data_IF_155013647871
#
_entry.id   IF_155013647871
#
_cell.length_a   1.000
_cell.length_b   1.000
_cell.length_c   1.000
_cell.angle_alpha   90.00
_cell.angle_beta   90.00
_cell.angle_gamma   90.00
#
_symmetry.space_group_name_H-M   'P 1'
#
loop_
_entity.id
_entity.type
_entity.pdbx_description
1 polymer ?
#
# COMPACT_ATOMS: atom_id res chain seq x y z
N UNK A 1 30.09 9.24 -15.76
CA UNK A 1 28.41 9.24 -15.87
C UNK A 1 27.69 7.99 -15.14
N UNK A 2 27.96 7.77 -13.63
CA UNK A 2 27.51 6.25 -13.04
C UNK A 2 26.00 6.36 -13.40
N UNK A 3 25.78 5.41 -14.05
CA UNK A 3 24.70 4.52 -14.27
C UNK A 3 23.88 4.43 -13.07
N UNK A 4 22.67 5.65 -12.48
CA UNK A 4 22.19 5.12 -11.19
C UNK A 4 21.43 3.23 -11.46
N UNK A 5 21.88 2.41 -11.13
CA UNK A 5 20.88 1.38 -11.01
C UNK A 5 19.74 1.70 -10.56
N UNK A 6 18.70 1.81 -10.95
CA UNK A 6 17.78 2.21 -10.57
C UNK A 6 16.52 0.55 -10.46
N UNK A 7 15.41 0.25 -9.33
CA UNK A 7 14.98 -0.75 -9.38
C UNK A 7 13.73 -0.62 -10.27
N UNK A 8 13.04 0.39 -11.02
CA UNK A 8 12.46 0.14 -12.30
C UNK A 8 13.30 -0.31 -13.58
N UNK A 9 12.32 -0.58 -14.32
CA UNK A 9 12.48 -0.35 -15.99
C UNK A 9 12.65 1.16 -15.83
N UNK A 10 13.33 1.37 -17.24
CA UNK A 10 13.85 2.65 -18.12
C UNK A 10 12.79 3.53 -17.87
N UNK A 11 11.38 2.76 -18.83
CA UNK A 11 10.46 3.66 -19.01
C UNK A 11 9.50 4.52 -17.72
N UNK A 12 9.28 3.71 -17.15
CA UNK A 12 8.36 3.87 -15.95
C UNK A 12 9.52 4.84 -14.92
N UNK A 13 10.90 4.44 -14.94
CA UNK A 13 11.99 5.60 -14.26
C UNK A 13 11.31 6.80 -15.39
N UNK A 14 11.72 6.86 -16.19
CA UNK A 14 11.06 8.10 -17.05
C UNK A 14 10.09 8.95 -16.85
N UNK A 15 9.11 8.54 -16.25
CA UNK A 15 7.70 8.33 -15.98
C UNK A 15 7.24 9.13 -14.79
N UNK A 16 8.03 8.46 -13.59
CA UNK A 16 7.73 9.37 -12.29
C UNK A 16 7.60 10.65 -11.71
N UNK A 17 8.64 11.74 -12.63
CA UNK A 17 8.23 13.05 -12.34
C UNK A 17 6.85 13.70 -12.35
N UNK A 18 6.21 12.72 -13.51
CA UNK A 18 4.80 13.12 -13.70
C UNK A 18 3.58 12.51 -12.80
N UNK A 19 4.05 11.73 -11.54
CA UNK A 19 3.81 11.49 -10.32
C UNK A 19 4.17 12.31 -9.46
N UNK A 20 5.20 12.33 -9.20
CA UNK A 20 5.96 13.08 -7.88
C UNK A 20 6.32 14.26 -7.64
N UNK A 21 6.55 14.82 -8.79
CA UNK A 21 7.41 16.58 -8.71
C UNK A 21 6.15 17.39 -8.40
N UNK A 22 4.90 17.05 -8.32
CA UNK A 22 3.77 17.88 -7.89
C UNK A 22 2.91 17.35 -6.89
N UNK A 23 3.49 16.87 -5.94
CA UNK A 23 2.52 15.97 -4.52
C UNK A 23 2.06 17.46 -4.01
N UNK A 24 1.00 17.46 -3.22
CA UNK A 24 0.14 18.13 -2.87
C UNK A 24 1.00 18.71 -1.39
N UNK A 25 1.10 17.11 -0.65
CA UNK A 25 1.62 16.73 0.67
C UNK A 25 2.56 16.23 0.36
N UNK A 26 4.01 15.86 1.12
CA UNK A 26 5.11 15.46 0.97
C UNK A 26 4.60 13.95 1.60
N UNK A 27 5.70 13.03 1.32
CA UNK A 27 5.21 11.80 1.84
C UNK A 27 6.79 11.04 2.70
N UNK A 28 6.22 10.58 3.53
CA UNK A 28 7.39 9.41 4.43
C UNK A 28 7.29 7.91 3.95
N UNK A 29 8.17 8.22 3.41
CA UNK A 29 8.28 6.02 3.13
C UNK A 29 8.84 5.42 4.58
N UNK A 30 8.33 4.71 5.43
CA UNK A 30 9.13 3.64 6.26
C UNK A 30 8.93 2.65 5.93
N UNK A 31 10.21 2.32 5.93
CA UNK A 31 10.55 0.82 5.75
C UNK A 31 11.00 0.19 7.12
N UNK A 32 10.02 -1.02 7.61
CA UNK A 32 10.39 -2.01 8.75
C UNK A 32 10.86 -3.43 8.32
N UNK A 33 12.19 -3.64 8.90
CA UNK A 33 12.86 -5.12 8.20
C UNK A 33 13.98 -4.71 9.09
N UNK A 34 15.48 -5.22 8.26
CA UNK A 34 16.56 -5.72 8.53
C UNK A 34 17.27 -5.72 7.00
N UNK A 35 18.18 -4.68 6.90
CA UNK A 35 19.02 -5.03 5.55
C UNK A 35 19.94 -6.41 5.42
N UNK A 36 19.99 -6.79 6.68
CA UNK A 36 21.18 -8.10 7.11
C UNK A 36 20.59 -9.14 6.65
N UNK A 37 19.46 -9.07 6.96
CA UNK A 37 18.34 -10.31 7.03
C UNK A 37 18.11 -11.10 6.23
N UNK A 38 17.89 -10.10 4.26
CA UNK A 38 17.14 -10.91 3.30
C UNK A 38 17.72 -10.09 2.27
N UNK A 39 17.71 -10.60 1.37
CA UNK A 39 17.32 -9.64 -0.24
C UNK A 39 16.64 -8.64 -0.69
N UNK A 40 15.41 -9.27 -0.71
CA UNK A 40 14.15 -8.11 0.02
C UNK A 40 13.99 -6.80 0.57
N UNK A 41 14.59 -7.24 1.83
CA UNK A 41 14.33 -5.97 2.47
C UNK A 41 15.34 -5.44 2.10
N UNK A 42 16.65 -5.31 2.05
CA UNK A 42 17.81 -4.40 1.44
C UNK A 42 17.24 -4.14 -0.09
N UNK A 43 16.41 -4.79 -0.65
CA UNK A 43 16.06 -4.26 -2.09
C UNK A 43 14.76 -2.92 -2.11
N UNK A 44 13.86 -3.64 -0.75
CA UNK A 44 12.98 -2.18 -0.34
C UNK A 44 13.19 -0.98 0.07
N UNK A 45 14.79 -1.30 0.92
CA UNK A 45 15.69 -0.36 1.65
C UNK A 45 15.74 0.62 0.39
N UNK A 46 16.88 0.02 -0.75
CA UNK A 46 17.04 0.62 -1.91
C UNK A 46 16.04 1.05 -2.79
N UNK A 47 14.72 0.42 -3.06
CA UNK A 47 14.23 1.22 -3.70
C UNK A 47 13.40 2.41 -3.36
N UNK A 48 13.19 2.85 -1.85
CA UNK A 48 12.87 3.76 -0.95
C UNK A 48 13.58 4.69 -1.31
N UNK A 49 14.84 4.22 -0.86
CA UNK A 49 16.27 5.76 -0.53
C UNK A 49 16.03 6.19 -1.99
N UNK A 50 16.22 5.44 -3.55
CA UNK A 50 16.53 6.13 -4.79
C UNK A 50 15.35 7.05 -5.08
N UNK A 51 13.63 6.95 -4.68
CA UNK A 51 13.02 7.66 -4.76
C UNK A 51 13.30 9.13 -3.88
N UNK A 52 13.69 8.89 -2.22
CA UNK A 52 13.75 10.04 -1.74
C UNK A 52 14.95 10.71 -2.19
N UNK A 53 16.03 10.13 -2.92
CA UNK A 53 16.69 10.83 -3.34
C UNK A 53 16.83 11.51 -4.67
N UNK A 54 16.00 11.48 -5.31
CA UNK A 54 15.35 11.88 -6.52
C UNK A 54 13.93 12.70 -6.58
N UNK A 55 13.61 12.64 -5.26
CA UNK A 55 12.48 13.26 -5.28
C UNK A 55 12.01 14.16 -3.91
N UNK A 56 12.27 15.65 -4.09
CA UNK A 56 12.13 16.38 -2.62
C UNK A 56 10.94 15.80 -1.72
N UNK A 57 9.48 15.66 -2.57
CA UNK A 57 8.52 15.35 -2.00
C UNK A 57 8.56 14.07 -0.84
N UNK A 58 9.31 13.17 -1.66
CA UNK A 58 9.19 11.70 -0.50
C UNK A 58 10.43 11.90 0.30
N UNK A 59 10.58 11.80 1.72
CA UNK A 59 11.70 11.32 2.28
C UNK A 59 11.42 9.70 2.96
N UNK A 60 12.65 9.09 3.20
CA UNK A 60 12.09 7.52 3.50
C UNK A 60 12.99 7.36 4.73
N UNK A 61 12.79 6.26 5.45
CA UNK A 61 13.50 5.70 6.64
C UNK A 61 13.32 4.22 6.75
N UNK A 62 14.45 3.92 7.68
CA UNK A 62 14.10 2.24 7.95
C UNK A 62 14.27 2.65 9.13
N UNK A 63 13.35 1.76 9.87
CA UNK A 63 12.92 0.92 11.04
C UNK A 63 12.94 -0.54 11.54
N UNK A 64 13.37 -1.00 12.50
CA UNK A 64 13.53 -2.34 13.02
C UNK A 64 11.51 -2.85 12.91
N UNK A 65 12.25 -4.12 12.85
CA UNK A 65 11.15 -5.48 12.71
C UNK A 65 10.31 -4.98 13.87
N UNK A 66 8.92 -5.04 13.65
CA UNK A 66 7.86 -4.85 14.39
C UNK A 66 7.09 -6.63 15.01
N UNK A 67 6.74 -6.79 16.01
CA UNK A 67 5.95 -7.62 16.74
C UNK A 67 4.80 -8.09 15.75
N UNK A 68 3.81 -7.23 15.09
CA UNK A 68 2.58 -7.34 14.99
C UNK A 68 2.54 -7.22 13.41
N UNK A 69 3.79 -7.64 12.95
CA UNK A 69 3.86 -7.94 11.23
C UNK A 69 4.30 -9.01 11.04
N UNK A 70 3.51 -9.96 10.53
CA UNK A 70 3.87 -11.63 10.25
C UNK A 70 4.91 -11.24 9.22
N UNK A 71 5.12 -10.89 8.23
CA UNK A 71 5.67 -10.68 6.43
C UNK A 71 6.31 -9.40 6.74
N UNK A 72 7.64 -9.57 5.73
CA UNK A 72 8.89 -8.47 5.60
C UNK A 72 8.77 -8.56 4.51
N UNK A 73 9.93 -7.29 3.76
CA UNK A 73 9.61 -5.85 4.21
C UNK A 73 8.58 -5.45 4.61
N UNK A 74 7.76 -4.34 5.46
CA UNK A 74 6.66 -3.85 4.94
C UNK A 74 7.46 -2.65 4.72
N UNK A 75 6.63 -1.80 3.98
CA UNK A 75 6.94 -0.42 3.43
C UNK A 75 5.61 0.39 3.55
N UNK A 76 5.74 1.50 4.56
CA UNK A 76 4.76 1.93 5.23
C UNK A 76 4.59 3.56 4.30
N UNK A 77 3.67 4.04 3.81
CA UNK A 77 3.71 5.30 3.04
C UNK A 77 2.73 6.26 4.16
N UNK A 78 3.46 7.81 4.72
CA UNK A 78 2.71 8.17 5.48
C UNK A 78 2.51 9.62 5.28
N UNK A 79 2.07 10.14 5.28
CA UNK A 79 1.53 12.07 5.06
C UNK A 79 2.54 12.75 5.91
N UNK A 80 3.07 13.43 5.45
CA UNK A 80 4.17 14.90 6.22
C UNK A 80 3.39 16.29 6.39
N UNK A 81 3.12 16.89 7.31
CA UNK A 81 3.13 18.41 7.44
C UNK A 81 4.11 18.71 8.36
N UNK A 82 5.14 19.54 8.12
CA UNK A 82 6.45 19.97 8.59
C UNK A 82 7.08 18.60 8.85
N UNK A 83 7.21 18.83 10.32
CA UNK A 83 7.97 18.28 11.43
C UNK A 83 6.86 16.93 11.61
N UNK A 84 5.37 16.98 11.61
CA UNK A 84 4.64 15.90 11.94
C UNK A 84 4.71 14.69 10.96
N UNK A 85 4.07 13.67 11.34
CA UNK A 85 3.80 12.65 10.54
C UNK A 85 2.61 11.64 10.81
N UNK A 86 1.73 11.38 9.51
CA UNK A 86 0.29 11.14 9.82
C UNK A 86 0.47 9.50 8.91
N UNK A 87 0.22 8.57 9.88
CA UNK A 87 0.10 7.19 9.59
C UNK A 87 -1.42 7.09 9.30
N UNK A 88 -1.55 6.97 7.67
CA UNK A 88 -2.96 6.41 7.40
C UNK A 88 -3.55 5.32 7.03
N UNK A 89 -2.24 4.54 7.70
CA UNK A 89 -2.84 3.09 7.26
C UNK A 89 -2.24 2.25 6.58
N UNK A 90 -2.01 2.63 5.01
CA UNK A 90 -1.10 2.21 3.97
C UNK A 90 -0.29 1.83 3.95
N UNK A 91 0.02 0.48 3.72
CA UNK A 91 1.33 -0.27 3.78
C UNK A 91 0.76 -1.57 2.55
N UNK A 92 2.34 -1.82 2.19
CA UNK A 92 2.68 -2.55 0.87
C UNK A 92 3.65 -3.68 1.65
N UNK A 93 3.25 -5.01 1.25
CA UNK A 93 4.06 -6.44 2.85
C UNK A 93 4.57 -6.86 1.60
N UNK A 94 5.95 -7.41 1.79
CA UNK A 94 6.92 -7.64 0.65
C UNK A 94 7.64 -6.50 -0.56
N UNK A 95 8.59 -7.18 -0.95
CA UNK A 95 9.09 -6.11 -2.04
C UNK A 95 8.30 -5.94 -3.35
N UNK A 96 7.74 -4.41 -3.39
CA UNK A 96 6.60 -4.54 -4.73
C UNK A 96 7.67 -4.75 -6.06
N UNK A 97 7.09 -5.79 -6.97
CA UNK A 97 7.91 -5.92 -7.89
C UNK A 97 6.68 -6.07 -9.29
N UNK A 98 7.32 -5.68 -10.64
CA UNK A 98 6.36 -5.90 -11.67
C UNK A 98 5.19 -4.70 -11.60
N UNK A 99 3.79 -5.20 -12.26
CA UNK A 99 3.04 -4.19 -11.81
C UNK A 99 2.49 -3.63 -10.44
N UNK A 100 3.25 -4.26 -9.28
CA UNK A 100 2.75 -3.89 -8.19
C UNK A 100 4.29 -2.65 -7.84
N UNK A 101 4.92 -1.78 -8.74
CA UNK A 101 5.76 -0.74 -8.51
C UNK A 101 4.34 0.01 -8.49
N UNK A 102 3.64 -0.03 -9.47
CA UNK A 102 2.45 0.91 -9.78
C UNK A 102 1.82 1.24 -8.75
N UNK A 103 1.45 0.26 -7.56
CA UNK A 103 0.98 -0.09 -6.37
C UNK A 103 1.38 0.91 -5.61
N UNK A 104 2.89 1.26 -5.96
CA UNK A 104 3.67 1.96 -4.87
C UNK A 104 3.54 3.65 -5.13
N UNK A 105 3.41 3.57 -6.16
CA UNK A 105 2.84 5.37 -6.52
C UNK A 105 1.81 5.57 -6.34
N UNK A 106 0.89 4.65 -6.35
CA UNK A 106 -0.79 5.00 -5.96
C UNK A 106 -0.83 5.11 -4.88
N UNK A 107 -0.14 4.25 -3.99
CA UNK A 107 0.47 4.65 -2.54
C UNK A 107 0.32 5.67 -1.49
N UNK A 108 1.69 6.29 -2.76
CA UNK A 108 1.80 8.03 -2.42
C UNK A 108 1.35 8.53 -2.78
N UNK A 109 0.47 8.63 -3.82
CA UNK A 109 -0.78 9.42 -4.37
C UNK A 109 -1.70 9.54 -3.31
N UNK A 110 -2.31 8.36 -3.02
CA UNK A 110 -3.34 8.13 -2.36
C UNK A 110 -3.29 9.06 -1.11
N UNK A 111 -2.24 8.66 -0.42
CA UNK A 111 -1.47 9.48 0.76
C UNK A 111 -1.63 11.05 0.46
N UNK A 112 -0.56 11.73 -0.51
CA UNK A 112 -0.33 12.96 -0.64
C UNK A 112 -2.27 13.79 -1.18
N UNK A 113 -2.60 13.14 -1.84
CA UNK A 113 -3.79 13.77 -2.50
C UNK A 113 -4.92 13.56 -1.40
N UNK A 114 -4.58 13.00 -0.23
CA UNK A 114 -5.69 12.63 0.55
C UNK A 114 -6.65 11.91 0.43
N UNK A 115 -6.53 10.59 -0.24
CA UNK A 115 -7.61 9.66 -1.33
C UNK A 115 -8.76 10.68 -1.99
N UNK A 116 -8.48 11.75 -2.47
CA UNK A 116 -9.76 12.64 -2.86
C UNK A 116 -10.43 12.08 -4.21
N UNK A 117 -9.75 10.86 -4.31
CA UNK A 117 -10.08 9.80 -5.97
C UNK A 117 -11.60 9.41 -5.41
N UNK A 118 -11.74 9.15 -4.30
CA UNK A 118 -13.35 8.46 -4.19
C UNK A 118 -14.67 8.98 -4.13
N UNK A 119 -15.23 8.40 -4.18
CA UNK A 119 -16.93 8.97 -4.37
C UNK A 119 -16.74 9.82 -2.68
N UNK A 120 -17.53 10.95 -3.32
CA UNK A 120 -17.59 11.68 -1.39
C UNK A 120 -18.59 11.00 -0.54
N UNK A 121 -19.73 10.00 -1.50
CA UNK A 121 -20.40 9.15 -0.32
C UNK A 121 -19.52 8.54 0.53
N UNK A 122 -18.62 7.89 -0.27
CA UNK A 122 -18.29 6.47 0.20
C UNK A 122 -17.17 7.49 1.63
N UNK A 123 -16.28 8.72 0.96
CA UNK A 123 -15.52 9.37 2.15
C UNK A 123 -16.34 9.94 3.45
N UNK A 124 -18.06 9.52 3.09
CA UNK A 124 -18.58 10.47 4.06
C UNK A 124 -19.46 8.56 4.75
N UNK A 125 -19.06 7.96 4.31
CA UNK A 125 -19.41 6.56 5.14
C UNK A 125 -18.44 6.04 5.98
N UNK A 126 -17.13 5.99 5.35
CA UNK A 126 -16.19 5.57 6.05
C UNK A 126 -15.95 6.81 7.15
N UNK A 127 -16.04 7.36 7.47
CA UNK A 127 -16.09 8.56 8.67
C UNK A 127 -16.83 7.89 9.52
N UNK A 128 -18.04 7.25 9.43
CA UNK A 128 -18.72 7.15 9.87
C UNK A 128 -18.95 5.43 10.71
N UNK A 129 -17.58 4.51 10.36
CA UNK A 129 -17.63 3.85 10.38
C UNK A 129 -18.11 3.18 12.13
N UNK A 130 -18.27 2.32 12.74
CA UNK A 130 -18.33 2.17 14.27
C UNK A 130 -17.30 1.35 14.55
N UNK A 131 -16.48 0.47 14.31
CA UNK A 131 -15.22 0.06 14.37
C UNK A 131 -14.41 -0.01 13.56
N UNK A 132 -12.90 -0.32 13.63
CA UNK A 132 -11.48 -0.64 12.90
C UNK A 132 -11.94 -1.71 11.64
N UNK A 133 -11.07 -1.40 10.77
CA UNK A 133 -11.25 -2.45 9.30
C UNK A 133 -9.77 -2.54 8.79
N UNK A 134 -9.31 -3.80 8.71
CA UNK A 134 -8.05 -3.92 8.17
C UNK A 134 -8.56 -4.87 6.48
N UNK A 135 -8.54 -4.17 5.52
CA UNK A 135 -8.17 -4.34 4.35
C UNK A 135 -6.93 -5.56 3.79
N UNK A 136 -6.69 -6.43 3.35
CA UNK A 136 -5.70 -7.67 3.29
C UNK A 136 -5.99 -7.78 1.46
N UNK A 137 -5.34 -6.97 0.67
CA UNK A 137 -5.40 -7.12 -0.48
C UNK A 137 -4.33 -8.32 -0.77
N UNK A 138 -4.19 -9.38 -0.99
CA UNK A 138 -3.23 -10.35 -1.51
C UNK A 138 -3.44 -10.26 -3.25
N UNK A 139 -2.09 -9.82 -3.58
CA UNK A 139 -1.74 -9.77 -5.43
C UNK A 139 -0.70 -10.64 -5.56
N UNK A 140 0.18 -10.45 -6.78
CA UNK A 140 1.53 -10.97 -6.95
C UNK A 140 2.08 -9.93 -7.79
N UNK A 141 3.33 -9.96 -8.77
CA UNK A 141 3.54 -9.32 -9.34
C UNK A 141 3.64 -9.19 -11.02
N UNK A 142 3.17 -9.93 -11.13
CA UNK A 142 1.99 -10.41 -12.74
C UNK A 142 1.02 -9.99 -12.64
N UNK A 143 0.27 -9.25 -11.62
CA UNK A 143 -1.44 -9.13 -11.29
C UNK A 143 -1.42 -7.95 -11.70
N UNK A 144 -1.54 -7.37 -12.77
CA UNK A 144 -2.58 -5.95 -12.95
C UNK A 144 -3.86 -5.44 -12.15
N UNK A 145 -4.45 -6.49 -12.35
CA UNK A 145 -5.92 -6.36 -11.63
C UNK A 145 -5.76 -5.73 -10.32
N UNK A 146 -4.36 -6.30 -9.41
CA UNK A 146 -4.32 -6.02 -7.63
C UNK A 146 -4.03 -4.71 -7.69
N UNK A 147 -3.16 -4.07 -8.82
CA UNK A 147 -3.26 -2.45 -8.68
C UNK A 147 -4.17 -1.44 -8.58
N UNK A 148 -5.37 -2.20 -8.97
CA UNK A 148 -6.80 -1.43 -9.35
C UNK A 148 -7.31 -1.44 -7.98
N UNK A 149 -7.44 -2.92 -7.52
CA UNK A 149 -8.06 -2.91 -5.90
C UNK A 149 -7.13 -2.47 -4.76
N UNK A 150 -5.86 -2.28 -5.22
CA UNK A 150 -5.30 -1.19 -4.18
C UNK A 150 -5.35 -0.07 -3.80
N UNK A 151 -5.58 0.07 -5.19
CA UNK A 151 -5.81 1.82 -5.46
C UNK A 151 -7.12 1.86 -4.68
N UNK A 152 -8.16 1.45 -4.66
CA UNK A 152 -9.58 1.81 -3.80
C UNK A 152 -9.12 1.39 -2.50
N UNK A 153 -8.31 0.81 -1.82
CA UNK A 153 -8.02 -0.04 -0.28
C UNK A 153 -7.19 1.09 0.15
N UNK A 154 -6.18 1.73 -0.27
CA UNK A 154 -5.60 2.84 0.11
C UNK A 154 -6.28 4.12 0.16
N UNK A 155 -6.74 4.06 -0.80
CA UNK A 155 -8.19 5.31 -0.78
C UNK A 155 -9.05 5.28 0.58
N UNK A 156 -9.49 4.33 0.83
CA UNK A 156 -10.07 3.61 2.12
C UNK A 156 -9.40 4.01 3.50
N UNK A 157 -8.51 3.92 3.35
CA UNK A 157 -7.38 3.88 3.86
C UNK A 157 -7.13 5.74 5.19
N UNK A 158 -6.64 6.06 4.11
CA UNK A 158 -6.50 7.82 3.98
C UNK A 158 -7.45 8.26 4.38
N UNK A 159 -8.99 8.02 4.29
CA UNK A 159 -10.17 8.80 4.46
C UNK A 159 -10.80 7.92 5.45
N UNK A 160 -10.07 7.13 6.39
CA UNK A 160 -10.72 6.75 7.65
C UNK A 160 -9.64 6.28 8.76
N UNK A 161 -9.30 6.89 9.63
CA UNK A 161 -8.61 6.68 10.91
C UNK A 161 -9.35 4.96 11.23
N UNK A 162 -9.89 4.35 11.15
CA UNK A 162 -10.67 3.57 11.47
C UNK A 162 -9.61 1.67 10.42
N UNK A 163 -9.57 2.63 9.30
CA UNK A 163 -8.84 1.54 7.81
C UNK A 163 -7.77 1.19 8.01
N UNK A 164 -6.99 0.14 7.72
CA UNK A 164 -6.04 0.00 7.59
C UNK A 164 -5.65 -1.32 6.02
N UNK A 165 -4.75 -0.42 5.34
CA UNK A 165 -4.44 -1.52 4.19
C UNK A 165 -3.88 -1.90 3.76
N UNK A 166 -3.43 -3.42 3.58
CA UNK A 166 -2.70 -4.07 3.14
C UNK A 166 -2.32 -4.36 1.87
N UNK A 167 -1.63 -4.00 0.86
CA UNK A 167 -1.16 -4.86 -0.61
C UNK A 167 -0.21 -5.96 0.17
N UNK A 168 -0.46 -7.15 -0.09
CA UNK A 168 0.63 -8.28 0.13
C UNK A 168 0.87 -8.81 -0.78
N UNK A 169 2.12 -9.13 -1.52
CA UNK A 169 2.85 -9.78 -2.31
C UNK A 169 2.77 -11.39 -1.89
N UNK A 170 1.72 -12.07 -2.49
CA UNK A 170 1.49 -13.19 -2.29
C UNK A 170 2.54 -14.28 -2.42
N UNK A 171 2.78 -14.16 -4.15
CA UNK A 171 4.00 -14.87 -4.20
C UNK A 171 5.64 -14.95 -3.36
N UNK A 172 5.50 -13.72 -2.63
CA UNK A 172 6.59 -14.21 -1.69
C UNK A 172 6.13 -14.61 -0.34
N UNK A 173 4.88 -14.72 -0.22
CA UNK A 173 4.66 -15.30 1.28
C UNK A 173 3.55 -16.56 1.41
N UNK A 174 3.82 -17.45 0.67
CA UNK A 174 3.23 -18.75 0.66
C UNK A 174 2.18 -18.84 1.55
N UNK A 175 2.48 -18.72 2.80
CA UNK A 175 1.59 -18.91 4.04
C UNK A 175 0.85 -17.94 4.16
N UNK A 176 0.31 -16.92 3.77
CA UNK A 176 -0.79 -15.94 3.10
C UNK A 176 -1.82 -16.59 2.13
N UNK A 177 -1.35 -17.29 1.03
CA UNK A 177 -2.11 -17.97 0.16
C UNK A 177 -3.20 -19.02 0.47
N UNK A 178 -2.17 -20.20 1.78
CA UNK A 178 -2.45 -20.99 2.43
C UNK A 178 -3.35 -20.90 3.25
N UNK A 179 -3.29 -19.97 4.51
CA UNK A 179 -4.14 -19.51 5.59
C UNK A 179 -5.44 -19.24 4.75
N UNK A 180 -5.53 -18.25 3.96
CA UNK A 180 -6.51 -17.81 3.14
C UNK A 180 -7.57 -19.00 2.17
N UNK A 181 -6.72 -19.88 2.10
CA UNK A 181 -7.47 -21.15 0.93
C UNK A 181 -7.09 -19.99 -0.09
N UNK A 182 -6.44 -18.74 -0.67
CA UNK A 182 -6.72 -18.04 -1.96
C UNK A 182 -6.54 -18.82 -3.58
N UNK A 183 -7.09 -19.29 -3.92
CA UNK A 183 -7.43 -20.10 -5.56
C UNK A 183 -7.15 -18.85 -6.62
N UNK A 184 -7.26 -17.53 -6.33
CA UNK A 184 -7.34 -16.49 -7.84
C UNK A 184 -6.70 -15.65 -7.14
N UNK A 185 -6.53 -14.62 -7.45
CA UNK A 185 -5.53 -13.37 -7.63
C UNK A 185 -6.31 -11.73 -8.11
N UNK A 186 -6.64 -10.76 -8.19
CA UNK A 186 -5.87 -10.48 -6.55
C UNK A 186 -7.08 -11.16 -5.72
N UNK A 187 -6.98 -10.79 -4.11
CA UNK A 187 -7.93 -11.81 -3.00
C UNK A 187 -7.77 -10.47 -2.23
N UNK A 188 -9.03 -10.12 -2.22
CA UNK A 188 -9.79 -9.48 -0.92
C UNK A 188 -10.32 -9.82 0.77
N UNK A 189 -9.43 -9.74 1.76
CA UNK A 189 -9.93 -10.07 3.01
C UNK A 189 -10.32 -9.11 3.67
N UNK A 190 -11.34 -8.72 4.47
CA UNK A 190 -11.53 -7.79 5.28
C UNK A 190 -11.85 -8.17 6.47
N UNK A 191 -11.17 -7.89 7.69
CA UNK A 191 -11.47 -8.19 8.92
C UNK A 191 -10.72 -9.53 9.39
N UNK A 192 -10.09 -10.46 8.32
CA UNK A 192 -9.75 -11.94 8.01
C UNK A 192 -10.97 -12.47 8.05
N UNK A 193 -12.01 -12.56 7.65
CA UNK A 193 -13.25 -13.07 7.52
C UNK A 193 -14.29 -13.12 6.00
N UNK A 194 -13.96 -11.67 5.79
CA UNK A 194 -14.91 -11.74 4.36
C UNK A 194 -13.99 -11.48 3.32
N UNK A 195 -14.69 -12.20 2.28
CA UNK A 195 -13.09 -13.04 1.03
C UNK A 195 -14.50 -12.38 0.08
N UNK A 196 -13.26 -11.51 -1.11
CA UNK A 196 -13.56 -10.84 -2.80
C UNK A 196 -12.63 -11.39 -3.21
N UNK A 197 -13.18 -12.15 -4.65
CA UNK A 197 -11.89 -12.71 -5.44
C UNK A 197 -12.39 -11.81 -6.86
N UNK A 198 -11.27 -11.38 -7.10
CA UNK A 198 -10.48 -10.47 -8.57
C UNK A 198 -11.24 -8.82 -8.08
N UNK A 199 -11.38 -8.34 -9.28
CA UNK A 199 -11.70 -6.74 -9.25
C UNK A 199 -12.52 -6.39 -8.50
N UNK A 200 -12.98 -5.50 -7.52
CA UNK A 200 -13.96 -5.05 -7.31
C UNK A 200 -14.14 -4.04 -7.46
N UNK A 201 -15.52 -2.99 -7.58
CA UNK A 201 -15.75 -1.92 -7.53
C UNK A 201 -15.58 -0.83 -6.31
N UNK A 202 -15.27 0.52 -5.77
CA UNK A 202 -15.42 1.08 -5.18
C UNK A 202 -16.63 0.77 -3.96
N UNK A 203 -17.92 0.68 -4.62
CA UNK A 203 -18.86 0.51 -3.94
C UNK A 203 -19.31 -0.87 -3.19
N UNK A 204 -19.07 -1.72 -4.30
CA UNK A 204 -18.74 -3.34 -3.74
C UNK A 204 -17.64 -3.40 -2.29
N UNK A 205 -16.71 -2.65 -2.50
CA UNK A 205 -15.73 -2.65 -1.37
C UNK A 205 -16.44 -2.17 -0.25
N UNK A 206 -16.89 -1.12 -0.09
CA UNK A 206 -17.59 -0.40 0.93
C UNK A 206 -18.43 -1.07 1.90
N UNK A 207 -19.32 -1.72 0.53
CA UNK A 207 -20.58 -2.67 1.17
C UNK A 207 -20.02 -3.49 1.69
N UNK A 208 -18.91 -4.51 1.77
CA UNK A 208 -18.32 -5.39 2.23
C UNK A 208 -17.87 -4.95 3.68
N UNK A 209 -17.09 -3.59 3.40
CA UNK A 209 -16.50 -2.77 4.89
C UNK A 209 -17.91 -2.84 6.07
N UNK A 210 -18.68 -2.10 4.84
CA UNK A 210 -19.93 -2.02 6.20
C UNK A 210 -20.45 -3.15 6.86
N UNK A 211 -20.78 -4.81 6.22
CA UNK A 211 -20.69 -5.56 6.99
C UNK A 211 -19.98 -5.85 7.74
N UNK A 212 -18.23 -6.35 7.60
CA UNK A 212 -17.68 -6.59 8.43
C UNK A 212 -17.53 -5.73 9.91
N UNK A 213 -18.39 -4.74 10.03
CA UNK A 213 -18.43 -3.39 11.15
C UNK A 213 -19.99 -3.56 11.89
N UNK A 214 -21.06 -4.55 11.19
CA UNK A 214 -22.12 -4.47 11.54
C UNK A 214 -21.91 -5.24 13.16
N UNK A 215 -22.46 -4.66 14.36
CA UNK A 215 -22.77 -5.51 15.41
C UNK A 215 -23.60 -6.46 15.09
N UNK A 216 -22.82 -8.32 15.74
CA UNK A 216 -23.26 -9.33 15.91
C UNK A 216 -24.31 -9.12 16.45
#
# INVERSE_FOLDING_TARGET
MSEIEHPFDAETWEQLPAFFENLPEPVQLTVWGDETAGGNEREAARLCRALADRFEQISWRMLPRRVNYPYYPVIGVMGRSGDEETDYGVRIIGLPAGYQLTSLITAVQAVSFHGQTLEPLTRIKLRQLPAPVNLEVVTAADNEAGALVAKIAFGMAVNSPLVRAFLIMGDLFNEVVLRYSINYLPHTIINGRIHLEGVVDEETMLKHIAKAVRPG
#
